data_IF_021727900512
#
_entry.id   IF_021727900512
#
_cell.length_a   1.000
_cell.length_b   1.000
_cell.length_c   1.000
_cell.angle_alpha   90.00
_cell.angle_beta   90.00
_cell.angle_gamma   90.00
#
_symmetry.space_group_name_H-M   'P 1'
#
loop_
_entity.id
_entity.type
_entity.pdbx_description
1 polymer ?
#
# COMPACT_ATOMS: atom_id res chain seq x y z
N UNK A 1 2.45 1.09 -7.15
CA UNK A 1 1.82 -0.02 -6.82
C UNK A 1 3.17 -1.00 -6.99
N UNK A 2 3.32 -1.57 -5.73
CA UNK A 2 4.21 -3.29 -6.55
C UNK A 2 2.81 -4.27 -6.11
N UNK A 3 2.97 -5.14 -7.10
CA UNK A 3 2.33 -5.95 -7.24
C UNK A 3 2.50 -7.41 -6.60
N UNK A 4 1.78 -8.65 -6.43
CA UNK A 4 2.07 -9.58 -6.06
C UNK A 4 3.34 -10.23 -6.21
N UNK A 5 3.40 -10.26 -7.11
CA UNK A 5 4.61 -11.17 -7.97
C UNK A 5 6.00 -10.00 -7.41
N UNK A 6 5.72 -8.57 -7.32
CA UNK A 6 7.17 -7.35 -7.07
C UNK A 6 7.59 -7.98 -5.38
N UNK A 7 6.44 -8.32 -4.87
CA UNK A 7 6.13 -8.02 -3.27
C UNK A 7 6.50 -9.62 -2.76
N UNK A 8 6.41 -10.33 -3.09
CA UNK A 8 6.53 -12.00 -2.88
C UNK A 8 7.70 -12.37 -3.76
N UNK A 9 8.61 -11.69 -4.54
CA UNK A 9 9.50 -12.02 -5.39
C UNK A 9 10.82 -11.29 -4.92
N UNK A 10 10.59 -10.79 -3.87
CA UNK A 10 11.32 -10.09 -2.90
C UNK A 10 12.43 -8.53 -3.67
N UNK A 11 11.42 -7.77 -4.53
CA UNK A 11 12.00 -6.80 -5.51
C UNK A 11 11.58 -5.60 -4.65
N UNK A 12 10.87 -5.30 -3.25
CA UNK A 12 10.27 -4.30 -2.63
C UNK A 12 11.97 -3.41 -2.37
N UNK A 13 12.60 -3.72 -2.09
CA UNK A 13 13.60 -3.10 -1.86
C UNK A 13 14.54 -2.22 -3.43
N UNK A 14 14.68 -3.04 -4.11
CA UNK A 14 15.82 -2.80 -5.53
C UNK A 14 14.75 -1.63 -5.86
N UNK A 15 13.29 -2.01 -6.20
CA UNK A 15 12.38 -0.94 -6.62
C UNK A 15 12.26 0.30 -6.04
N UNK A 16 12.34 0.32 -4.34
CA UNK A 16 11.99 1.55 -3.71
C UNK A 16 13.29 2.53 -4.31
N UNK A 17 14.59 1.63 -3.88
CA UNK A 17 16.23 2.48 -4.08
C UNK A 17 16.16 2.94 -5.92
N UNK A 18 15.32 2.20 -6.93
CA UNK A 18 15.17 2.75 -8.37
C UNK A 18 14.16 4.07 -7.91
N UNK A 19 12.83 3.82 -7.56
CA UNK A 19 12.18 5.25 -7.26
C UNK A 19 13.03 6.77 -6.59
N UNK A 20 13.70 5.72 -5.31
CA UNK A 20 15.08 7.06 -4.54
C UNK A 20 15.74 8.06 -5.89
N UNK A 21 16.71 6.87 -6.10
CA UNK A 21 17.60 7.21 -7.16
C UNK A 21 17.06 8.26 -8.41
N UNK A 22 15.42 7.57 -8.22
CA UNK A 22 15.18 8.92 -9.91
C UNK A 22 14.77 10.10 -9.04
N UNK A 23 14.53 10.65 -8.11
CA UNK A 23 14.26 11.84 -7.58
C UNK A 23 12.88 12.19 -7.07
N UNK A 24 12.24 10.39 -6.82
CA UNK A 24 10.48 10.63 -6.28
C UNK A 24 10.76 10.78 -4.95
N UNK A 25 9.66 11.15 -3.93
CA UNK A 25 9.49 11.05 -2.52
C UNK A 25 8.64 10.22 -2.54
N UNK A 26 8.88 8.90 -1.67
CA UNK A 26 7.45 8.08 -1.03
C UNK A 26 7.08 8.79 0.07
N UNK A 27 5.75 10.19 -0.19
CA UNK A 27 5.22 9.99 0.71
C UNK A 27 4.24 9.73 1.49
N UNK A 28 3.60 8.27 1.00
CA UNK A 28 3.11 7.41 1.92
C UNK A 28 3.22 6.45 1.30
N UNK A 29 3.28 4.92 1.91
CA UNK A 29 2.52 3.69 1.27
C UNK A 29 2.27 2.28 2.69
N UNK A 30 1.29 1.53 1.82
CA UNK A 30 0.95 0.81 2.80
C UNK A 30 0.83 -0.85 2.40
N UNK A 31 1.12 -1.53 2.95
CA UNK A 31 1.04 -3.19 2.35
C UNK A 31 -0.59 -3.56 2.89
N UNK A 32 -1.58 -3.75 1.70
CA UNK A 32 -2.63 -4.48 2.24
C UNK A 32 -3.07 -6.06 1.21
N UNK A 33 -4.12 -6.54 1.85
CA UNK A 33 -4.91 -7.72 0.98
C UNK A 33 -5.79 -6.91 0.09
N UNK A 34 -6.04 -7.42 -1.02
CA UNK A 34 -7.33 -6.97 -1.89
C UNK A 34 -8.20 -8.25 -1.71
N UNK A 35 -9.25 -8.19 -1.50
CA UNK A 35 -10.40 -8.89 -1.75
C UNK A 35 -11.22 -8.84 -3.46
N UNK A 36 -11.59 -9.89 -4.05
CA UNK A 36 -12.26 -10.04 -5.21
C UNK A 36 -12.88 -8.07 -5.51
N UNK A 37 -13.89 -7.55 -4.57
CA UNK A 37 -14.67 -6.49 -4.52
C UNK A 37 -13.83 -5.26 -4.79
N UNK A 38 -13.18 -5.07 -4.34
CA UNK A 38 -12.24 -4.71 -4.17
C UNK A 38 -11.27 -4.32 -5.27
N UNK A 39 -10.64 -5.12 -5.36
CA UNK A 39 -10.34 -5.34 -7.08
C UNK A 39 -10.16 -5.23 -7.59
N UNK A 40 -11.82 -5.77 -8.00
CA UNK A 40 -12.37 -5.77 -9.54
C UNK A 40 -12.99 -3.81 -9.21
N UNK A 41 -13.65 -3.21 -8.45
CA UNK A 41 -14.09 -1.78 -8.30
C UNK A 41 -12.71 -1.06 -8.85
N UNK A 42 -11.01 -1.48 -7.82
CA UNK A 42 -10.41 -0.48 -8.50
C UNK A 42 -9.63 -0.63 -10.06
N UNK A 43 -10.14 -1.81 -10.55
CA UNK A 43 -9.79 -2.25 -11.97
C UNK A 43 -11.28 -2.02 -13.04
N UNK A 44 -12.65 -1.25 -12.42
CA UNK A 44 -13.57 -1.15 -12.77
C UNK A 44 -13.92 -0.48 -14.56
N UNK A 45 -12.56 0.00 -14.63
CA UNK A 45 -12.74 1.05 -16.05
C UNK A 45 -12.20 -0.63 -17.26
N UNK A 46 -11.74 -1.47 -16.58
CA UNK A 46 -10.99 -2.83 -17.38
C UNK A 46 -12.44 -3.61 -17.41
N UNK A 47 -13.53 -3.67 -17.08
CA UNK A 47 -14.15 -4.69 -16.45
C UNK A 47 -15.12 -5.76 -18.06
N UNK A 48 -15.39 -5.09 -19.25
CA UNK A 48 -15.42 -5.34 -20.48
C UNK A 48 -13.98 -5.94 -20.89
N UNK A 49 -13.00 -5.98 -20.22
CA UNK A 49 -11.91 -6.65 -21.17
C UNK A 49 -11.99 -8.56 -20.77
N UNK A 50 -11.45 -9.13 -21.90
CA UNK A 50 -11.08 -10.38 -21.61
C UNK A 50 -10.15 -10.69 -21.07
N UNK A 51 -9.43 -10.24 -20.68
CA UNK A 51 -8.14 -10.38 -19.17
C UNK A 51 -8.58 -10.02 -17.99
N UNK A 52 -9.82 -9.72 -17.75
CA UNK A 52 -10.50 -8.82 -16.50
C UNK A 52 -10.43 -9.83 -15.38
N UNK A 53 -10.98 -11.26 -15.61
CA UNK A 53 -11.16 -12.14 -14.43
C UNK A 53 -9.45 -12.65 -13.88
N UNK A 54 -8.91 -12.72 -15.27
CA UNK A 54 -7.41 -13.43 -14.53
C UNK A 54 -6.84 -11.99 -13.73
N UNK A 55 -6.94 -11.02 -14.44
CA UNK A 55 -6.38 -9.66 -14.03
C UNK A 55 -6.67 -9.50 -12.25
N UNK A 56 -8.09 -9.59 -12.20
CA UNK A 56 -8.60 -9.86 -10.12
C UNK A 56 -8.47 -10.93 -9.51
N UNK A 57 -8.15 -12.20 -9.92
CA UNK A 57 -7.53 -13.27 -9.86
C UNK A 57 -6.03 -13.24 -9.13
N UNK A 58 -5.24 -12.64 -9.81
CA UNK A 58 -3.97 -12.23 -10.14
C UNK A 58 -3.68 -11.34 -8.50
N UNK A 59 -4.31 -10.29 -9.05
CA UNK A 59 -4.45 -9.04 -7.82
C UNK A 59 -4.82 -9.39 -6.63
N UNK A 60 -5.85 -10.62 -6.17
CA UNK A 60 -5.90 -10.93 -5.01
C UNK A 60 -5.15 -12.12 -4.53
N UNK A 61 -4.41 -12.83 -5.38
CA UNK A 61 -3.36 -14.23 -5.07
C UNK A 61 -2.32 -13.87 -3.68
N UNK A 62 -2.32 -12.18 -3.57
CA UNK A 62 -1.09 -12.39 -2.55
C UNK A 62 -1.14 -10.33 -2.55
N UNK A 63 -0.24 -10.44 -1.56
CA UNK A 63 -0.24 -8.64 -0.72
C UNK A 63 0.29 -7.82 -1.81
N UNK A 64 -0.31 -6.57 -1.64
CA UNK A 64 0.54 -5.27 -2.75
C UNK A 64 1.03 -4.24 -2.01
N UNK A 65 1.68 -3.74 -2.27
CA UNK A 65 2.60 -2.25 -1.92
C UNK A 65 1.67 -1.18 -2.04
N UNK A 66 0.95 -0.33 -2.10
CA UNK A 66 0.66 0.51 -2.41
C UNK A 66 1.57 1.76 -1.90
N UNK A 67 1.40 2.83 -3.02
CA UNK A 67 2.67 3.96 -2.40
C UNK A 67 2.11 5.52 -3.36
N UNK A 68 2.11 6.39 -2.28
CA UNK A 68 1.95 7.97 -3.09
C UNK A 68 3.28 8.36 -3.67
N UNK A 69 3.42 8.51 -4.93
CA UNK A 69 4.68 9.00 -5.46
C UNK A 69 4.69 10.20 -5.43
N UNK A 70 5.82 11.70 -4.69
CA UNK A 70 5.87 12.71 -5.35
C UNK A 70 6.72 12.96 -6.14
N UNK A 71 6.48 13.88 -7.44
CA UNK A 71 7.49 14.47 -7.94
C UNK A 71 6.79 15.32 -8.55
N UNK A 72 7.78 16.53 -9.11
CA UNK A 72 7.44 17.32 -10.73
C UNK A 72 7.25 16.26 -12.10
N UNK A 73 6.20 16.58 -12.09
CA UNK A 73 5.76 15.78 -13.78
C UNK A 73 5.96 13.75 -13.45
N UNK A 74 5.24 13.72 -11.78
CA UNK A 74 5.29 12.70 -11.19
C UNK A 74 5.07 11.27 -11.87
N UNK A 75 3.41 11.36 -12.70
CA UNK A 75 2.73 10.45 -13.55
C UNK A 75 3.08 10.13 -14.71
N UNK A 76 3.83 10.78 -16.05
CA UNK A 76 4.64 11.10 -17.08
C UNK A 76 5.74 10.22 -16.42
N UNK A 77 6.50 10.82 -15.48
CA UNK A 77 8.07 10.08 -14.65
C UNK A 77 8.10 8.57 -14.67
N UNK A 78 6.90 8.34 -13.69
CA UNK A 78 6.65 7.00 -12.81
C UNK A 78 6.22 6.08 -14.60
N UNK A 79 5.37 6.53 -14.94
CA UNK A 79 5.60 5.99 -16.49
C UNK A 79 6.62 5.79 -17.10
N UNK A 80 7.65 6.24 -17.51
CA UNK A 80 8.79 6.41 -18.20
C UNK A 80 9.26 5.47 -17.57
N UNK A 81 9.61 5.60 -15.78
CA UNK A 81 10.38 5.06 -15.42
C UNK A 81 10.14 3.15 -15.03
N UNK A 82 8.48 2.65 -14.91
CA UNK A 82 8.04 1.62 -15.23
C UNK A 82 8.17 0.97 -16.37
N UNK A 83 8.02 1.45 -17.20
CA UNK A 83 8.63 0.73 -18.82
C UNK A 83 7.26 0.25 -19.48
N UNK A 84 7.33 -0.24 -20.64
CA UNK A 84 6.44 -1.32 -21.50
C UNK A 84 5.76 -2.46 -20.31
N UNK A 85 4.46 -2.19 -20.94
CA UNK A 85 3.55 -2.97 -19.94
C UNK A 85 4.21 -4.16 -19.65
N UNK A 86 4.32 -4.61 -21.23
CA UNK A 86 4.96 -6.37 -21.50
C UNK A 86 6.53 -6.16 -21.00
N UNK A 87 6.54 -6.85 -20.17
CA UNK A 87 7.50 -6.94 -19.36
C UNK A 87 8.74 -7.79 -20.58
N UNK A 88 8.62 -8.45 -21.31
CA UNK A 88 9.34 -9.41 -22.45
C UNK A 88 9.66 -7.86 -23.48
N UNK A 89 8.70 -7.23 -23.97
CA UNK A 89 8.92 -6.31 -25.07
C UNK A 89 9.99 -5.65 -23.86
N UNK A 90 9.60 -4.91 -22.17
CA UNK A 90 10.55 -3.82 -21.21
C UNK A 90 11.82 -4.26 -21.32
N UNK A 91 12.25 -5.77 -21.43
CA UNK A 91 13.54 -6.04 -21.33
C UNK A 91 14.32 -6.17 -22.33
N UNK A 92 14.11 -5.90 -23.80
CA UNK A 92 14.92 -5.43 -24.75
C UNK A 92 14.74 -4.00 -25.40
N UNK A 93 13.22 -3.33 -25.02
CA UNK A 93 13.26 -1.54 -24.80
C UNK A 93 13.44 -0.90 -24.24
N UNK A 94 13.55 -1.52 -23.04
CA UNK A 94 13.79 -0.45 -22.15
C UNK A 94 14.09 -1.28 -20.58
N UNK A 95 15.71 -1.53 -21.11
CA UNK A 95 16.13 -2.91 -19.95
C UNK A 95 16.57 -2.34 -18.54
N UNK A 96 16.56 -1.24 -18.27
CA UNK A 96 17.01 -0.12 -16.68
C UNK A 96 15.09 0.12 -16.37
N UNK A 97 14.24 -0.19 -16.81
CA UNK A 97 12.92 -0.09 -16.01
C UNK A 97 12.90 -1.14 -15.60
N UNK A 98 11.18 -0.85 -14.51
CA UNK A 98 11.49 -1.53 -13.17
C UNK A 98 10.93 -2.72 -13.89
N UNK A 99 9.96 -2.81 -14.85
CA UNK A 99 9.14 -4.48 -15.69
C UNK A 99 10.26 -4.74 -16.11
N UNK A 100 11.35 -4.42 -16.86
CA UNK A 100 12.31 -5.23 -17.30
C UNK A 100 13.54 -5.67 -16.05
N UNK A 101 13.39 -5.26 -15.12
CA UNK A 101 13.99 -5.94 -13.94
C UNK A 101 13.16 -6.54 -13.38
N UNK A 102 12.02 -7.14 -12.63
CA UNK A 102 11.34 -8.05 -11.69
C UNK A 102 9.80 -8.45 -12.94
N UNK A 103 9.77 -7.62 -13.99
CA UNK A 103 8.34 -8.40 -14.68
C UNK A 103 8.65 -9.80 -15.57
N UNK A 104 7.84 -10.13 -15.27
CA UNK A 104 7.89 -11.96 -16.14
C UNK A 104 7.04 -11.88 -17.30
N UNK A 105 5.87 -11.31 -17.42
CA UNK A 105 4.77 -11.15 -18.84
C UNK A 105 3.93 -9.77 -18.93
N UNK A 106 3.10 -9.67 -19.29
CA UNK A 106 2.26 -8.58 -19.38
C UNK A 106 1.22 -8.45 -18.31
N UNK A 107 0.88 -9.46 -17.55
CA UNK A 107 -0.04 -9.66 -16.68
C UNK A 107 0.91 -9.45 -15.19
N UNK A 108 1.97 -10.78 -15.45
CA UNK A 108 3.12 -10.52 -13.81
C UNK A 108 3.99 -9.44 -14.25
N UNK A 109 3.56 -8.37 -14.36
CA UNK A 109 4.50 -7.19 -14.68
C UNK A 109 5.09 -6.57 -13.46
N UNK A 110 5.03 -6.80 -12.18
CA UNK A 110 5.58 -6.54 -11.23
C UNK A 110 4.97 -4.88 -10.69
N UNK A 111 4.47 -4.02 -11.36
CA UNK A 111 3.89 -3.01 -11.19
C UNK A 111 3.05 -2.59 -11.32
N UNK A 112 1.94 -1.83 -10.77
CA UNK A 112 0.74 -1.12 -11.42
C UNK A 112 1.24 0.71 -11.10
N UNK A 113 1.10 1.62 -12.10
CA UNK A 113 1.34 3.27 -12.08
C UNK A 113 -0.25 3.77 -12.66
N UNK A 114 -1.02 4.56 -12.39
CA UNK A 114 -1.60 5.62 -13.07
C UNK A 114 -0.96 6.28 -13.84
N UNK A 115 -1.92 6.20 -15.12
CA UNK A 115 -2.00 7.05 -16.35
C UNK A 115 -2.15 8.52 -16.75
N UNK A 116 -2.60 9.13 -15.60
CA UNK A 116 -3.13 10.49 -15.62
C UNK A 116 -3.04 10.93 -14.26
N UNK A 117 -2.97 12.38 -14.09
CA UNK A 117 -3.51 13.07 -12.86
C UNK A 117 -4.80 12.87 -12.30
N UNK A 118 -6.26 12.61 -13.18
CA UNK A 118 -7.11 12.53 -12.88
C UNK A 118 -7.30 11.04 -12.46
N UNK A 119 -6.19 9.95 -13.14
CA UNK A 119 -6.56 8.92 -12.51
C UNK A 119 -5.56 8.46 -11.41
N UNK A 120 -4.46 9.45 -10.92
CA UNK A 120 -4.13 9.18 -9.97
C UNK A 120 -4.50 9.63 -9.02
N UNK A 121 -5.16 10.53 -9.08
CA UNK A 121 -6.69 11.51 -7.96
C UNK A 121 -7.34 10.15 -7.27
N UNK A 122 -8.52 9.18 -8.24
CA UNK A 122 -9.04 9.05 -7.50
C UNK A 122 -8.40 7.41 -7.09
N UNK A 123 -7.34 6.52 -7.53
CA UNK A 123 -6.87 5.71 -7.18
C UNK A 123 -6.05 6.05 -5.77
N UNK A 124 -5.43 7.22 -5.80
CA UNK A 124 -5.24 7.73 -4.06
C UNK A 124 -6.21 7.98 -3.03
N UNK A 125 -7.30 8.25 -3.72
CA UNK A 125 -8.58 8.25 -2.93
C UNK A 125 -9.07 7.11 -2.34
N UNK A 126 -8.55 6.21 -3.48
CA UNK A 126 -9.45 4.82 -3.00
C UNK A 126 -8.77 4.11 -2.45
N UNK A 127 -7.43 4.56 -2.17
CA UNK A 127 -6.34 3.32 -0.94
C UNK A 127 -6.08 4.44 0.34
N UNK A 128 -6.85 5.52 -0.07
CA UNK A 128 -5.76 6.38 1.18
C UNK A 128 -6.97 7.75 1.57
N UNK A 129 -8.28 7.25 0.99
CA UNK A 129 -9.15 8.00 1.72
C UNK A 129 -8.81 8.24 3.16
N UNK A 130 -9.08 9.25 4.12
CA UNK A 130 -8.96 9.19 5.61
C UNK A 130 -9.87 8.66 6.02
N UNK A 131 -9.54 7.47 6.85
CA UNK A 131 -10.19 6.84 7.92
C UNK A 131 -11.16 7.68 8.16
N UNK A 132 -12.23 7.07 8.12
CA UNK A 132 -13.46 7.77 9.27
C UNK A 132 -13.58 8.44 10.29
N UNK A 133 -13.86 9.20 11.10
CA UNK A 133 -13.10 9.95 12.45
C UNK A 133 -13.66 8.88 12.95
N UNK A 134 -14.37 7.80 12.88
CA UNK A 134 -14.78 6.65 14.05
C UNK A 134 -14.33 5.90 14.25
N UNK A 135 -12.94 5.67 12.50
CA UNK A 135 -11.70 4.69 13.20
C UNK A 135 -11.00 5.07 14.08
N UNK A 136 -10.61 6.41 13.85
CA UNK A 136 -9.43 7.12 14.54
C UNK A 136 -9.48 7.23 15.75
N UNK A 137 -10.99 7.59 16.08
CA UNK A 137 -11.39 7.51 17.33
C UNK A 137 -11.61 6.17 18.18
N UNK A 138 -11.55 5.10 17.75
CA UNK A 138 -11.73 3.79 17.93
C UNK A 138 -10.28 3.51 18.05
N UNK A 139 -9.35 3.80 17.10
CA UNK A 139 -7.70 3.09 17.31
C UNK A 139 -7.40 4.15 18.57
N UNK A 140 -7.35 5.29 18.68
CA UNK A 140 -7.35 6.24 19.88
C UNK A 140 -7.56 5.55 21.18
N UNK A 141 -8.57 5.27 21.25
CA UNK A 141 -9.78 4.52 22.18
C UNK A 141 -8.69 3.52 23.18
N UNK A 142 -8.99 2.40 22.10
CA UNK A 142 -7.92 1.21 21.66
C UNK A 142 -6.56 1.00 22.44
N UNK A 143 -5.74 2.38 22.00
CA UNK A 143 -4.35 2.85 22.39
C UNK A 143 -4.62 2.87 23.88
N UNK A 144 -5.37 3.81 24.28
CA UNK A 144 -5.29 4.50 25.58
C UNK A 144 -6.28 3.68 26.46
N UNK A 145 -6.50 2.93 25.82
CA UNK A 145 -7.46 1.47 26.95
C UNK A 145 -5.99 0.16 27.24
N UNK A 146 -5.48 0.15 26.21
CA UNK A 146 -4.01 -0.72 26.68
C UNK A 146 -3.24 -0.47 27.23
N UNK A 147 -2.71 1.07 27.06
CA UNK A 147 -1.80 2.14 28.01
C UNK A 147 -2.14 1.88 29.22
N UNK A 148 -3.63 2.64 29.29
CA UNK A 148 -3.90 2.21 30.84
C UNK A 148 -3.98 1.06 31.51
N UNK A 149 -4.28 0.13 31.12
CA UNK A 149 -3.91 -1.19 31.62
C UNK A 149 -2.71 -2.02 31.58
N UNK A 150 -2.23 -1.38 30.66
CA UNK A 150 -0.24 -1.55 31.07
C UNK A 150 0.10 -1.22 32.09
N UNK A 151 0.01 0.14 32.03
CA UNK A 151 0.58 1.06 33.59
C UNK A 151 -0.55 0.01 34.86
N UNK A 152 -1.62 -0.14 34.82
CA UNK A 152 -2.51 -0.89 35.92
C UNK A 152 -1.89 -2.32 36.49
N UNK A 153 -1.01 -2.77 35.26
CA UNK A 153 -0.28 -4.06 35.24
C UNK A 153 1.04 -3.92 35.92
N UNK A 154 1.82 -3.00 35.45
CA UNK A 154 2.74 -2.72 36.10
C UNK A 154 2.83 -2.01 37.58
N UNK A 155 1.84 -0.90 37.82
CA UNK A 155 2.02 -1.02 39.46
C UNK A 155 1.22 -1.93 40.35
N UNK A 156 0.75 -3.10 39.69
CA UNK A 156 0.65 -4.34 40.39
C UNK A 156 1.36 -5.00 40.22
N UNK A 157 2.53 -5.29 39.96
CA UNK A 157 3.52 -6.19 39.58
C UNK A 157 4.75 -5.36 40.80
N UNK A 158 4.64 -4.13 40.94
CA UNK A 158 6.01 -3.47 41.71
C UNK A 158 5.28 -3.15 42.94
N UNK A 159 3.86 -3.71 43.29
CA UNK A 159 3.13 -3.34 44.73
C UNK A 159 3.05 -2.17 45.16
N UNK A 160 2.42 -1.21 44.03
CA UNK A 160 2.03 -0.42 44.25
C UNK A 160 0.71 0.09 45.00
N UNK A 161 0.72 1.15 46.41
CA UNK A 161 -0.58 0.72 46.96
C UNK A 161 -1.82 1.03 46.29
N UNK A 162 -3.01 0.42 46.49
CA UNK A 162 -4.05 0.70 45.87
C UNK A 162 -4.90 1.89 45.80
N UNK A 163 -4.55 3.18 46.72
CA UNK A 163 -4.57 4.13 46.20
C UNK A 163 -4.09 5.02 45.04
N UNK A 164 -3.11 4.44 44.68
CA UNK A 164 -2.17 4.48 42.92
C UNK A 164 -3.53 4.38 41.49
N UNK A 165 -4.06 3.06 42.35
CA UNK A 165 -4.86 2.58 40.80
C UNK A 165 -5.94 3.73 40.64
N UNK A 166 -6.12 4.62 41.54
CA UNK A 166 -7.14 5.68 41.79
C UNK A 166 -7.33 6.80 40.97
N UNK A 167 -5.67 7.26 40.31
CA UNK A 167 -5.86 8.31 39.42
C UNK A 167 -5.22 7.74 37.93
N UNK A 168 -5.59 6.47 37.69
CA UNK A 168 -5.26 6.38 36.68
C UNK A 168 -7.26 5.93 35.43
N UNK A 169 -7.12 6.75 34.49
CA UNK A 169 -8.65 6.98 34.09
C UNK A 169 -8.95 6.12 33.60
N UNK A 170 -10.52 5.52 33.99
CA UNK A 170 -11.19 4.64 33.61
C UNK A 170 -12.06 4.67 32.41
N UNK A 171 -11.89 3.54 31.43
CA UNK A 171 -12.05 4.04 30.00
C UNK A 171 -13.07 3.08 30.07
N UNK A 172 -14.34 2.23 30.70
CA UNK A 172 -15.14 1.34 30.68
C UNK A 172 -16.66 2.03 31.29
N UNK A 173 -17.01 3.00 31.18
CA UNK A 173 -18.14 3.09 31.12
C UNK A 173 -18.74 3.64 29.98
#
# INVERSE_FOLDING_TARGET
MIKPDGLLGNYTDEVKNVIINSGFIIFKEMILQLDEDRAASFYAEHSLKSFFPNLIKYMTSGPVLVMILEKENAVADWRALIGPTDSKKAKITHPHSIRALCGIDSEKNCVHGSDSPQSAQREISFFFQEESAECTVAKQLFNMMNYSWFLKAELIRFGAPPSSLLYLPNYLE
#
